data_IF_099155093609
#
_entry.id   IF_099155093609
#
_cell.length_a   1.000
_cell.length_b   1.000
_cell.length_c   1.000
_cell.angle_alpha   90.00
_cell.angle_beta   90.00
_cell.angle_gamma   90.00
#
_symmetry.space_group_name_H-M   'P 1'
#
loop_
_entity.id
_entity.type
_entity.pdbx_description
1 polymer ?
#
# COMPACT_ATOMS: atom_id res chain seq x y z
N UNK A 1 -5.01 -2.80 -13.81
CA UNK A 1 -4.09 -3.28 -13.48
C UNK A 1 -3.21 -2.12 -12.40
N UNK A 2 -2.58 -1.23 -13.48
CA UNK A 2 -1.94 -0.25 -12.71
C UNK A 2 -2.49 0.82 -11.64
N UNK A 3 -3.63 1.07 -12.10
CA UNK A 3 -4.04 1.91 -10.60
C UNK A 3 -4.24 1.57 -9.30
N UNK A 4 -4.86 -0.05 -9.14
CA UNK A 4 -4.95 -0.83 -7.94
C UNK A 4 -3.22 -0.17 -7.39
N UNK A 5 -2.01 -0.36 -7.62
CA UNK A 5 -0.79 -0.36 -7.56
C UNK A 5 -0.88 0.78 -6.52
N UNK A 6 -0.95 2.27 -7.41
CA UNK A 6 -0.97 3.13 -6.76
C UNK A 6 -2.05 3.78 -5.48
N UNK A 7 -3.29 3.10 -5.71
CA UNK A 7 -4.25 3.54 -4.50
C UNK A 7 -3.58 2.72 -3.69
N UNK A 8 -3.49 1.69 -3.43
CA UNK A 8 -2.78 0.27 -2.10
C UNK A 8 -1.64 1.23 -1.74
N UNK A 9 -0.58 1.63 -2.50
CA UNK A 9 0.79 2.44 -2.26
C UNK A 9 0.50 3.45 -1.53
N UNK A 10 -0.70 4.41 -1.95
CA UNK A 10 -1.17 5.50 -1.28
C UNK A 10 -1.35 5.40 0.12
N UNK A 11 -2.32 4.74 0.27
CA UNK A 11 -3.06 4.50 1.32
C UNK A 11 -2.59 3.47 2.07
N UNK A 12 -1.12 2.80 1.68
CA UNK A 12 -0.61 2.33 2.91
C UNK A 12 0.71 3.37 3.81
N UNK A 13 0.98 4.21 2.46
CA UNK A 13 2.12 5.16 2.62
C UNK A 13 1.20 6.48 3.61
N UNK A 14 -0.05 6.59 3.65
CA UNK A 14 -1.07 6.95 4.79
C UNK A 14 -1.24 6.71 6.26
N UNK A 15 -1.27 5.07 6.20
CA UNK A 15 -1.58 4.64 7.41
C UNK A 15 -0.11 4.52 8.10
N UNK A 16 0.98 4.51 7.27
CA UNK A 16 2.43 3.93 8.40
C UNK A 16 2.83 5.59 8.21
N UNK A 17 2.81 6.65 7.01
CA UNK A 17 3.40 7.74 7.17
C UNK A 17 2.69 9.05 7.80
N UNK A 18 1.66 8.85 7.85
CA UNK A 18 0.25 10.20 8.73
C UNK A 18 0.17 9.77 10.28
N UNK A 19 0.62 10.36 11.17
CA UNK A 19 0.48 10.24 12.82
C UNK A 19 -0.99 10.34 12.59
N UNK A 20 -2.01 10.96 11.87
CA UNK A 20 -2.87 11.38 11.84
C UNK A 20 -4.39 10.26 10.99
N UNK A 21 -3.76 9.50 10.15
CA UNK A 21 -4.83 8.66 9.66
C UNK A 21 -4.55 7.23 9.79
N UNK A 22 -4.55 6.61 11.18
CA UNK A 22 -4.46 5.04 11.30
C UNK A 22 -5.42 4.21 11.09
N UNK A 23 -6.59 5.09 10.66
CA UNK A 23 -7.75 4.38 10.30
C UNK A 23 -8.44 3.59 9.09
N UNK A 24 -7.39 3.96 8.32
CA UNK A 24 -7.23 3.07 6.94
C UNK A 24 -6.74 1.26 6.96
N UNK A 25 -8.35 0.79 6.71
CA UNK A 25 -7.56 -0.43 6.88
C UNK A 25 -7.27 -1.00 5.43
N UNK A 26 -5.37 -0.90 5.46
CA UNK A 26 -4.67 -1.10 4.62
C UNK A 26 -4.63 -3.15 3.95
N UNK A 27 -4.39 -3.72 5.38
CA UNK A 27 -4.67 -5.12 5.33
C UNK A 27 -5.99 -5.88 4.27
N UNK A 28 -6.78 -5.16 5.23
CA UNK A 28 -8.11 -5.76 4.08
C UNK A 28 -8.49 -5.22 2.75
N UNK A 29 -7.70 -4.08 2.39
CA UNK A 29 -7.79 -3.74 0.91
C UNK A 29 -6.33 -4.54 0.21
N UNK A 30 -5.62 -4.33 0.81
CA UNK A 30 -4.28 -5.54 0.43
C UNK A 30 -5.19 -7.10 0.57
N UNK A 31 -5.94 -7.60 1.01
CA UNK A 31 -6.35 -8.82 0.59
C UNK A 31 -7.24 -8.70 -0.27
N UNK A 32 -8.29 -7.42 -0.66
CA UNK A 32 -9.33 -7.94 -1.77
C UNK A 32 -8.44 -7.06 -3.19
N UNK A 33 -7.35 -6.44 -2.84
CA UNK A 33 -6.38 -6.37 -4.21
C UNK A 33 -5.86 -7.63 -4.76
N UNK A 34 -5.50 -8.22 -3.29
CA UNK A 34 -4.70 -9.60 -4.10
C UNK A 34 -5.86 -10.83 -4.44
N UNK A 35 -7.29 -10.70 -4.30
CA UNK A 35 -8.27 -11.45 -4.14
C UNK A 35 -8.85 -10.99 -5.98
N UNK A 36 -8.42 -9.26 -6.50
CA UNK A 36 -8.52 -8.89 -7.74
C UNK A 36 -7.78 -9.05 -8.42
N UNK A 37 -5.91 -9.72 -8.07
CA UNK A 37 -5.21 -9.91 -9.12
C UNK A 37 -4.55 -10.95 -9.33
N UNK A 38 -6.00 -12.30 -8.63
CA UNK A 38 -5.93 -13.47 -9.01
C UNK A 38 -6.87 -13.73 -10.08
N UNK A 39 -7.77 -12.67 -10.72
CA UNK A 39 -8.47 -13.31 -11.95
C UNK A 39 -7.88 -12.79 -12.74
N UNK A 40 -7.76 -14.03 -13.87
CA UNK A 40 -7.25 -14.48 -15.15
C UNK A 40 -6.98 -13.18 -16.32
N UNK A 41 -7.93 -12.11 -15.97
CA UNK A 41 -7.96 -10.91 -16.59
C UNK A 41 -7.10 -9.53 -16.77
N UNK A 42 -6.52 -10.05 -14.98
CA UNK A 42 -5.60 -8.58 -14.95
C UNK A 42 -4.07 -9.26 -14.39
N UNK A 43 -2.78 -8.57 -15.58
CA UNK A 43 -1.87 -9.01 -15.34
C UNK A 43 -1.13 -8.02 -14.38
N UNK A 44 -1.86 -8.67 -13.10
CA UNK A 44 -1.71 -7.89 -11.86
C UNK A 44 -0.41 -8.96 -10.83
N UNK A 45 0.67 -8.73 -10.78
CA UNK A 45 1.94 -9.06 -10.64
C UNK A 45 2.27 -9.15 -9.01
N UNK A 46 1.65 -9.89 -8.57
CA UNK A 46 2.07 -10.05 -7.17
C UNK A 46 3.03 -9.76 -6.27
N UNK A 47 4.23 -10.04 -7.16
CA UNK A 47 5.51 -10.13 -6.43
C UNK A 47 5.67 -8.58 -6.64
N UNK A 48 5.55 -7.99 -7.58
CA UNK A 48 5.56 -6.66 -7.67
C UNK A 48 4.87 -5.77 -6.66
N UNK A 49 3.81 -6.30 -6.25
CA UNK A 49 2.65 -5.29 -5.35
C UNK A 49 3.51 -5.20 -4.05
N UNK A 50 3.95 -6.34 -3.61
CA UNK A 50 4.75 -6.56 -2.48
C UNK A 50 5.87 -6.01 -2.34
N UNK A 51 7.05 -5.90 -3.42
CA UNK A 51 8.22 -4.86 -3.30
C UNK A 51 7.52 -3.26 -3.57
N UNK A 52 6.55 -2.77 -3.94
CA UNK A 52 5.97 -1.47 -4.11
C UNK A 52 5.56 -1.13 -2.67
N UNK A 53 4.66 -2.10 -1.56
CA UNK A 53 4.22 -1.98 -0.62
C UNK A 53 5.64 -1.64 0.24
N UNK A 54 6.69 -2.86 0.61
CA UNK A 54 7.89 -2.73 1.22
C UNK A 54 8.77 -1.18 1.04
N UNK A 55 8.38 -0.49 -0.12
CA UNK A 55 8.87 0.81 -0.33
C UNK A 55 8.22 1.56 -0.04
N UNK A 56 6.41 1.51 0.29
CA UNK A 56 5.65 2.19 1.12
C UNK A 56 5.80 2.47 2.45
N UNK A 57 5.87 1.45 2.82
CA UNK A 57 6.00 1.11 4.60
C UNK A 57 7.10 1.79 4.93
N UNK A 58 8.42 1.94 3.86
CA UNK A 58 9.36 1.97 4.83
C UNK A 58 9.94 3.73 4.54
N UNK A 59 8.87 4.27 3.45
CA UNK A 59 8.92 5.70 3.22
C UNK A 59 8.29 6.54 4.15
N UNK A 60 7.07 5.67 4.55
CA UNK A 60 5.47 6.14 5.02
C UNK A 60 6.52 6.53 6.61
N UNK A 61 6.98 5.21 7.14
CA UNK A 61 7.86 5.08 8.27
C UNK A 61 8.67 6.30 8.39
N UNK A 62 9.77 6.97 7.21
CA UNK A 62 10.67 7.66 7.01
C UNK A 62 10.03 9.04 7.37
N UNK A 63 8.98 9.21 6.46
CA UNK A 63 7.83 10.35 6.45
C UNK A 63 7.84 10.71 8.32
N UNK A 64 7.26 9.70 8.54
CA UNK A 64 6.43 10.22 10.01
C UNK A 64 7.29 10.14 10.80
N UNK A 65 9.12 9.34 10.86
CA UNK A 65 9.78 10.15 11.60
C UNK A 65 10.05 11.30 11.39
N UNK A 66 10.50 12.14 10.21
CA UNK A 66 10.43 13.03 10.29
C UNK A 66 9.60 14.52 10.42
N UNK A 67 8.66 14.15 10.45
CA UNK A 67 7.08 14.73 10.64
C UNK A 67 7.14 14.59 12.34
N UNK A 68 7.49 13.82 13.56
CA UNK A 68 7.80 13.46 14.76
C UNK A 68 8.62 13.91 14.82
N UNK A 69 9.47 14.31 14.68
CA UNK A 69 10.91 15.24 14.94
C UNK A 69 11.14 16.00 15.21
#
# INVERSE_FOLDING_TARGET
>A
GVWVYAILFLILFCETGLVVTPFLPGDSLLFVAGALASLETNDLNVHMMVVLMLIAAIVGDAVNYTIGR
#
